data_IF_133995548367
#
_entry.id   IF_133995548367
#
_cell.length_a   1.000
_cell.length_b   1.000
_cell.length_c   1.000
_cell.angle_alpha   90.00
_cell.angle_beta   90.00
_cell.angle_gamma   90.00
#
_symmetry.space_group_name_H-M   'P 1'
#
loop_
_entity.id
_entity.type
_entity.pdbx_description
1 polymer ?
#
# COMPACT_ATOMS: atom_id res chain seq x y z
N UNK A 1 12.96 -7.31 -4.33
CA UNK A 1 13.89 -6.26 -3.64
C UNK A 1 14.04 -5.45 -4.96
N UNK A 2 14.21 -5.31 -5.95
CA UNK A 2 14.34 -4.23 -6.92
C UNK A 2 12.59 -3.41 -7.40
N UNK A 3 11.76 -4.14 -7.39
CA UNK A 3 10.35 -3.79 -7.62
C UNK A 3 9.73 -2.90 -6.44
N UNK A 4 9.82 -3.41 -5.41
CA UNK A 4 9.25 -2.98 -3.89
C UNK A 4 10.86 -1.90 -3.88
N UNK A 5 11.39 -1.51 -4.33
CA UNK A 5 12.13 -0.43 -4.34
C UNK A 5 11.43 0.64 -4.67
N UNK A 6 10.59 0.74 -5.52
CA UNK A 6 9.21 2.05 -5.86
C UNK A 6 7.98 1.62 -5.27
N UNK A 7 7.34 2.63 -5.14
CA UNK A 7 5.62 2.35 -5.27
C UNK A 7 4.91 2.40 -3.55
N UNK A 8 3.90 2.14 -4.17
CA UNK A 8 2.98 1.44 -3.27
C UNK A 8 2.13 0.59 -2.92
N UNK A 9 1.49 -0.23 -1.93
CA UNK A 9 0.29 -0.53 -2.42
C UNK A 9 -0.84 -0.45 -1.84
N UNK A 10 -2.17 -0.38 -2.17
CA UNK A 10 -3.64 0.48 -2.23
C UNK A 10 -4.40 -0.83 -1.61
N UNK A 11 -4.77 0.06 -0.45
CA UNK A 11 -5.69 -0.67 0.57
C UNK A 11 -6.44 0.07 1.69
N UNK A 12 -7.04 0.84 1.23
CA UNK A 12 -7.40 1.75 2.02
C UNK A 12 -8.74 1.51 2.45
N UNK A 13 -9.51 0.72 2.22
CA UNK A 13 -10.35 0.08 3.28
C UNK A 13 -10.64 -1.27 2.02
N UNK A 14 -11.42 -2.33 2.88
CA UNK A 14 -12.31 -3.29 2.22
C UNK A 14 -12.36 -3.63 1.06
N UNK A 15 -11.31 -4.21 0.30
CA UNK A 15 -12.55 -4.25 -1.46
C UNK A 15 -13.43 -4.83 -1.64
N UNK A 16 -13.83 -6.16 -0.90
CA UNK A 16 -15.09 -6.81 -1.39
C UNK A 16 -16.03 -5.71 -0.90
N UNK A 17 -15.82 -4.39 -0.08
CA UNK A 17 -17.42 -3.71 0.07
C UNK A 17 -17.44 -3.09 -0.89
N UNK A 18 -16.32 -2.48 -1.49
CA UNK A 18 -16.15 -0.69 -2.18
C UNK A 18 -16.02 -1.42 -3.61
N UNK A 19 -15.41 -2.44 -3.99
CA UNK A 19 -14.58 -2.48 -5.35
C UNK A 19 -15.74 -3.62 -6.69
N UNK A 20 -15.81 -2.60 -7.11
CA UNK A 20 -16.99 -3.20 -8.64
C UNK A 20 -16.47 -4.47 -9.42
N UNK A 21 -16.81 -4.45 -10.34
CA UNK A 21 -16.67 -5.82 -11.17
C UNK A 21 -15.45 -5.35 -12.34
N UNK A 22 -14.77 -6.50 -11.95
CA UNK A 22 -13.55 -6.37 -13.70
C UNK A 22 -14.12 -5.61 -14.25
N UNK A 23 -12.53 -5.57 -15.28
CA UNK A 23 -13.25 -4.90 -16.61
C UNK A 23 -13.80 -5.58 -17.44
N UNK A 24 -14.18 -6.87 -18.09
CA UNK A 24 -14.75 -7.66 -18.57
C UNK A 24 -16.17 -7.70 -18.08
N UNK A 25 -16.38 -7.99 -16.41
CA UNK A 25 -18.25 -7.95 -16.25
C UNK A 25 -18.04 -6.70 -16.18
N UNK A 26 -17.30 -4.98 -16.64
CA UNK A 26 -18.15 -3.89 -16.22
C UNK A 26 -19.20 -3.49 -17.40
N UNK A 27 -19.84 -2.44 -17.16
CA UNK A 27 -20.87 -1.73 -17.70
C UNK A 27 -19.69 -1.15 -19.04
N UNK A 28 -20.38 -1.28 -20.24
CA UNK A 28 -20.31 -0.56 -21.69
C UNK A 28 -19.80 1.09 -21.61
N UNK A 29 -20.09 1.77 -20.36
CA UNK A 29 -20.13 3.08 -20.07
C UNK A 29 -18.63 3.54 -19.30
N UNK A 30 -18.14 2.31 -18.78
CA UNK A 30 -16.75 2.26 -18.02
C UNK A 30 -15.58 2.50 -19.47
N UNK A 31 -16.30 2.08 -20.50
CA UNK A 31 -15.35 2.35 -21.37
C UNK A 31 -13.83 1.61 -21.18
N UNK A 32 -14.11 0.13 -21.04
CA UNK A 32 -12.73 -0.86 -20.70
C UNK A 32 -12.34 -0.82 -19.03
N UNK A 33 -12.89 0.07 -18.29
CA UNK A 33 -12.04 0.13 -17.35
C UNK A 33 -13.14 -0.45 -16.11
N UNK A 34 -12.59 -1.24 -15.18
CA UNK A 34 -13.33 -1.56 -13.99
C UNK A 34 -12.74 -1.66 -12.60
N UNK A 35 -13.26 -2.38 -11.73
CA UNK A 35 -12.66 -2.28 -9.86
C UNK A 35 -13.20 -0.59 -9.99
N UNK A 36 -14.09 -0.24 -10.01
CA UNK A 36 -14.85 1.01 -10.09
C UNK A 36 -14.74 1.10 -7.96
N UNK A 37 -14.25 2.02 -7.81
CA UNK A 37 -14.50 2.06 -6.29
C UNK A 37 -15.29 3.14 -6.01
N UNK A 38 -16.29 2.44 -4.94
CA UNK A 38 -17.09 3.31 -4.00
C UNK A 38 -16.34 4.34 -2.77
N UNK A 39 -15.41 3.78 -2.42
CA UNK A 39 -14.98 4.33 -1.03
C UNK A 39 -14.54 5.58 -1.08
N UNK A 40 -14.68 6.95 -0.63
CA UNK A 40 -14.42 8.11 -0.42
C UNK A 40 -14.59 8.53 -2.15
N UNK A 41 -13.30 8.96 -2.48
CA UNK A 41 -13.33 9.94 -3.82
C UNK A 41 -13.25 8.34 -4.99
N UNK A 42 -13.20 7.47 -4.72
CA UNK A 42 -12.27 6.03 -5.48
C UNK A 42 -10.78 5.73 -6.14
N UNK A 43 -10.46 7.08 -5.82
CA UNK A 43 -8.88 7.40 -6.08
C UNK A 43 -7.98 7.87 -5.22
N UNK A 44 -6.86 8.20 -6.01
CA UNK A 44 -6.04 8.78 -4.84
C UNK A 44 -5.50 8.39 -3.17
N UNK A 45 -6.05 9.00 -2.38
CA UNK A 45 -5.96 8.51 -0.89
C UNK A 45 -7.10 7.24 -0.48
N UNK A 46 -7.70 7.40 -1.63
CA UNK A 46 -9.31 6.51 -1.43
C UNK A 46 -8.68 5.08 -2.24
N UNK A 47 -7.91 4.95 -2.65
CA UNK A 47 -7.46 4.11 -3.93
C UNK A 47 -7.63 2.33 -3.39
N UNK A 48 -7.87 1.41 -3.59
CA UNK A 48 -8.26 0.30 -3.57
C UNK A 48 -7.89 -0.56 -4.07
N UNK A 49 -6.87 -1.23 -4.25
CA UNK A 49 -6.25 -2.20 -5.47
C UNK A 49 -5.82 -3.77 -4.74
N UNK A 50 -4.86 -3.77 -4.23
CA UNK A 50 -4.91 -5.76 -3.57
C UNK A 50 -5.17 -5.74 -2.13
N UNK A 51 -5.59 -4.20 -1.18
CA UNK A 51 -5.56 -4.15 -0.41
C UNK A 51 -4.82 -4.33 0.97
N UNK A 52 -3.62 -4.53 0.14
CA UNK A 52 -2.43 -4.09 1.19
C UNK A 52 -2.03 -2.83 1.11
N UNK A 53 -1.72 -1.88 2.37
CA UNK A 53 -1.43 -0.58 2.10
C UNK A 53 -0.44 0.13 2.77
N UNK A 54 0.36 1.12 2.13
CA UNK A 54 1.64 1.76 2.57
C UNK A 54 2.86 1.33 1.56
N UNK A 55 3.53 2.14 1.74
CA UNK A 55 4.89 1.54 0.89
C UNK A 55 6.36 0.93 1.80
N UNK A 56 7.55 1.00 0.99
CA UNK A 56 8.53 -0.12 1.53
C UNK A 56 9.47 1.05 1.89
N UNK A 57 9.94 2.39 1.10
CA UNK A 57 10.89 2.74 1.43
C UNK A 57 10.60 4.45 1.58
N UNK A 58 11.39 5.47 2.19
CA UNK A 58 11.40 6.44 2.46
C UNK A 58 11.39 7.49 0.64
N UNK A 59 11.93 6.82 0.09
CA UNK A 59 11.83 7.92 -1.28
C UNK A 59 11.06 6.59 -2.69
N UNK A 60 9.63 6.54 -2.67
CA UNK A 60 8.87 5.40 -3.22
C UNK A 60 9.03 5.94 -5.25
N UNK A 61 9.85 6.94 -5.02
CA UNK A 61 9.54 7.17 -6.53
C UNK A 61 10.91 7.39 -6.87
N UNK A 62 12.38 6.96 -5.90
CA UNK A 62 13.52 6.91 -6.32
C UNK A 62 14.19 5.25 -6.35
N UNK A 63 15.29 5.70 -7.26
CA UNK A 63 16.02 4.44 -6.96
C UNK A 63 16.99 4.14 -5.72
N UNK A 64 17.04 3.25 -5.25
CA UNK A 64 17.81 2.85 -3.82
C UNK A 64 18.07 1.97 -3.38
N UNK A 65 18.92 1.36 -1.97
CA UNK A 65 19.27 0.47 -1.38
C UNK A 65 17.98 0.05 -0.10
N UNK A 66 16.87 1.56 -0.26
CA UNK A 66 15.77 1.48 0.93
C UNK A 66 14.98 0.44 1.30
N UNK A 67 15.17 0.02 0.34
CA UNK A 67 14.03 -1.64 0.22
C UNK A 67 15.04 -2.45 1.55
N UNK A 68 16.33 -2.75 1.09
CA UNK A 68 16.98 -3.82 1.59
C UNK A 68 17.51 -3.47 3.03
N UNK A 69 18.04 -1.65 2.75
CA UNK A 69 18.19 -1.79 4.13
C UNK A 69 17.14 -1.62 5.17
N UNK A 70 16.19 -1.32 4.66
CA UNK A 70 14.74 -1.67 5.75
C UNK A 70 14.86 -2.57 6.20
N UNK A 71 14.58 -3.65 5.12
CA UNK A 71 14.04 -5.13 5.33
C UNK A 71 15.41 -6.04 6.06
N UNK A 72 16.60 -5.52 6.44
CA UNK A 72 17.12 -6.40 7.12
C UNK A 72 17.35 -5.60 8.70
N UNK A 73 17.75 -4.08 8.30
CA UNK A 73 17.91 -2.83 9.48
C UNK A 73 16.32 -3.58 10.83
N UNK A 74 14.97 -3.67 10.72
CA UNK A 74 14.47 -3.83 11.34
C UNK A 74 13.81 -4.92 11.39
N UNK A 75 13.50 -5.59 12.69
CA UNK A 75 12.69 -6.83 13.23
C UNK A 75 10.78 -5.98 12.79
N UNK A 76 10.51 -7.30 12.69
CA UNK A 76 8.77 -7.28 11.69
C UNK A 76 8.07 -7.49 12.88
N UNK A 77 6.93 -6.84 13.06
CA UNK A 77 5.51 -7.39 13.68
C UNK A 77 4.32 -7.15 12.80
N UNK A 78 3.68 -8.62 13.03
CA UNK A 78 2.37 -8.52 12.30
C UNK A 78 1.35 -7.24 12.39
N UNK A 79 1.07 -6.95 11.38
CA UNK A 79 -0.42 -6.02 11.44
C UNK A 79 -1.23 -6.27 10.84
N UNK A 80 -2.42 -5.50 10.81
CA UNK A 80 -3.21 -5.49 9.42
C UNK A 80 -3.42 -4.20 8.77
N UNK A 81 -3.64 -3.95 7.37
CA UNK A 81 -4.41 -3.04 7.03
C UNK A 81 -5.34 -2.06 6.94
N UNK A 82 -6.33 -1.27 6.86
CA UNK A 82 -6.93 -0.47 6.75
C UNK A 82 -8.11 -1.52 6.49
N UNK A 83 -7.65 -2.67 5.04
CA UNK A 83 -8.57 -3.25 4.35
C UNK A 83 -8.67 -4.42 5.09
N UNK A 84 -8.08 -4.86 6.29
CA UNK A 84 -7.87 -6.06 7.35
C UNK A 84 -6.64 -7.25 7.08
N UNK A 85 -5.98 -6.85 5.35
CA UNK A 85 -5.26 -7.75 5.44
C UNK A 85 -4.04 -7.77 6.34
N UNK A 86 -3.49 -8.97 6.57
CA UNK A 86 -1.84 -9.43 6.70
C UNK A 86 -0.67 -8.61 6.84
N UNK A 87 -0.36 -7.63 7.29
CA UNK A 87 1.03 -7.04 6.38
C UNK A 87 1.72 -6.78 7.63
N UNK A 88 3.31 -6.11 7.61
CA UNK A 88 4.50 -5.98 8.42
C UNK A 88 4.68 -4.77 8.55
N UNK A 89 5.11 -4.51 10.09
CA UNK A 89 5.14 -2.82 10.04
C UNK A 89 7.01 -3.08 10.71
N UNK A 90 7.70 -2.13 11.00
CA UNK A 90 9.02 -2.75 11.87
C UNK A 90 7.95 -2.37 13.58
N UNK A 91 8.90 -3.55 14.44
CA UNK A 91 8.39 -3.53 15.47
C UNK A 91 8.49 -2.01 16.70
N UNK A 92 7.94 -1.83 17.94
CA UNK A 92 8.33 -1.24 18.72
C UNK A 92 8.33 0.05 18.42
N UNK A 93 7.09 0.63 16.92
CA UNK A 93 7.00 1.72 16.98
C UNK A 93 8.40 2.19 15.82
N UNK A 94 9.92 1.78 15.86
CA UNK A 94 10.51 1.73 14.71
C UNK A 94 10.42 2.64 13.31
N UNK A 95 10.99 3.71 12.98
CA UNK A 95 10.68 4.60 12.00
C UNK A 95 9.40 4.74 11.59
N UNK A 96 8.46 5.07 11.87
CA UNK A 96 6.76 5.01 12.40
C UNK A 96 6.57 6.40 11.69
N UNK A 97 7.73 7.28 11.04
CA UNK A 97 7.37 8.49 10.57
C UNK A 97 8.10 8.43 8.95
N UNK A 98 8.82 7.27 8.74
CA UNK A 98 9.80 6.79 7.76
C UNK A 98 9.47 7.57 6.47
N UNK A 99 7.96 7.10 5.89
CA UNK A 99 7.16 7.35 4.78
C UNK A 99 7.08 8.42 4.76
N UNK A 100 6.99 9.12 3.56
CA UNK A 100 6.25 10.50 2.78
C UNK A 100 4.48 9.81 2.78
N UNK A 101 3.24 10.75 3.47
CA UNK A 101 2.20 9.82 2.52
C UNK A 101 2.54 10.42 1.45
N UNK A 102 1.31 9.76 0.33
CA UNK A 102 1.23 10.07 -0.99
C UNK A 102 0.73 11.71 -1.50
N UNK A 103 -0.32 12.20 -0.81
CA UNK A 103 -0.99 13.02 -0.95
C UNK A 103 -0.95 14.26 -0.12
N UNK A 104 -0.25 13.99 1.15
CA UNK A 104 -0.60 14.86 2.10
C UNK A 104 1.41 15.16 2.85
N UNK A 105 1.94 15.93 2.29
CA UNK A 105 2.86 16.37 2.61
C UNK A 105 3.79 16.59 4.31
N UNK A 106 2.13 16.99 4.85
CA UNK A 106 2.05 16.84 7.10
C UNK A 106 2.02 15.26 7.49
N UNK A 107 2.17 14.73 6.53
CA UNK A 107 1.31 12.93 6.96
C UNK A 107 2.67 12.50 6.57
N UNK A 108 3.07 11.22 7.65
CA UNK A 108 4.05 10.32 7.84
C UNK A 108 3.98 8.83 7.72
N UNK A 109 4.11 7.78 8.06
CA UNK A 109 3.75 6.37 7.93
C UNK A 109 5.23 5.58 9.05
N UNK A 110 4.74 4.90 9.35
CA UNK A 110 5.85 3.18 8.80
C UNK A 110 5.75 2.95 7.34
N UNK A 111 7.25 2.42 7.04
CA UNK A 111 7.35 1.48 6.12
C UNK A 111 6.86 0.28 6.30
N UNK A 112 6.26 -0.53 4.93
CA UNK A 112 5.55 -2.07 5.01
C UNK A 112 6.42 -3.07 4.75
N UNK A 113 6.39 -4.30 5.25
CA UNK A 113 6.73 -5.50 4.51
C UNK A 113 5.32 -6.38 4.38
N UNK A 114 5.56 -6.90 2.94
CA UNK A 114 4.22 -7.85 2.90
C UNK A 114 5.23 -9.67 3.14
N UNK A 115 4.07 -10.27 3.92
CA UNK A 115 4.95 -11.65 4.28
C UNK A 115 5.47 -12.15 3.12
N UNK A 116 5.48 -11.67 2.17
CA UNK A 116 6.27 -12.32 0.56
C UNK A 116 7.48 -11.66 0.62
N UNK A 117 8.13 -10.45 1.33
CA UNK A 117 9.10 -9.35 1.38
C UNK A 117 10.01 -10.08 2.39
N UNK A 118 9.11 -10.53 3.59
CA UNK A 118 10.35 -11.51 4.50
C UNK A 118 10.72 -13.20 4.49
N UNK A 119 10.45 -13.70 3.86
CA UNK A 119 10.70 -15.04 2.84
C UNK A 119 12.16 -14.74 2.51
#
# INVERSE_FOLDING_TARGET
AGGHTFGKAHGAANPGDHVGADPEASSIDQQGFGWQNSYGAGNARDTITSGFEGAWTSTPTDWSNGYLINLYTYDWEQTASPAGNTQWIPSNGAASQLVPDAFDSSTRHAPIMFTTDLA
#
